data_IF_155654418559
#
_entry.id   IF_155654418559
#
_cell.length_a   1.000
_cell.length_b   1.000
_cell.length_c   1.000
_cell.angle_alpha   90.00
_cell.angle_beta   90.00
_cell.angle_gamma   90.00
#
_symmetry.space_group_name_H-M   'P 1'
#
loop_
_entity.id
_entity.type
_entity.pdbx_description
1 polymer ?
#
# COMPACT_ATOMS: atom_id res chain seq x y z
N UNK A 1 -12.63 -8.85 -10.40
CA UNK A 1 -11.49 -7.68 -10.27
C UNK A 1 -11.25 -7.99 -12.24
N UNK A 2 -10.73 -6.75 -12.60
CA UNK A 2 -10.14 -6.16 -14.14
C UNK A 2 -10.58 -7.49 -14.79
N UNK A 3 -11.36 -7.43 -15.71
CA UNK A 3 -12.06 -8.40 -16.68
C UNK A 3 -10.60 -8.15 -18.35
N UNK A 4 -10.33 -7.46 -18.16
CA UNK A 4 -9.46 -6.51 -19.41
C UNK A 4 -8.08 -7.31 -19.09
N UNK A 5 -7.48 -8.01 -19.42
CA UNK A 5 -6.00 -8.82 -19.23
C UNK A 5 -5.00 -8.05 -19.65
N UNK A 6 -5.01 -6.97 -20.49
CA UNK A 6 -4.37 -6.22 -21.21
C UNK A 6 -3.78 -5.18 -19.84
N UNK A 7 -5.32 -4.90 -19.80
CA UNK A 7 -5.01 -3.06 -18.32
C UNK A 7 -4.87 -4.15 -17.11
N UNK A 8 -5.16 -5.54 -16.63
CA UNK A 8 -4.45 -6.17 -15.49
C UNK A 8 -3.31 -6.40 -15.31
N UNK A 9 -2.61 -7.01 -16.82
CA UNK A 9 -0.75 -7.33 -16.91
C UNK A 9 -0.24 -5.39 -17.09
N UNK A 10 -0.70 -4.68 -17.59
CA UNK A 10 -0.11 -3.54 -17.18
C UNK A 10 -0.22 -2.95 -16.18
N UNK A 11 -0.83 -3.37 -14.98
CA UNK A 11 -1.25 -2.35 -13.47
C UNK A 11 -0.58 -3.85 -12.97
N UNK A 12 -0.27 -5.05 -12.54
CA UNK A 12 1.02 -5.75 -12.40
C UNK A 12 2.10 -5.92 -12.58
N UNK A 13 2.91 -5.33 -13.97
CA UNK A 13 4.45 -4.53 -14.51
C UNK A 13 4.38 -3.72 -13.63
N UNK A 14 3.50 -2.27 -13.50
CA UNK A 14 3.98 -1.14 -13.03
C UNK A 14 4.04 -1.48 -11.54
N UNK A 15 3.11 -1.86 -10.86
CA UNK A 15 3.44 -2.73 -9.11
C UNK A 15 4.69 -3.64 -9.12
N UNK A 16 4.83 -4.54 -9.74
CA UNK A 16 6.17 -5.29 -9.48
C UNK A 16 7.53 -4.10 -9.91
N UNK A 17 7.59 -3.04 -10.94
CA UNK A 17 8.63 -2.19 -10.70
C UNK A 17 8.69 -1.22 -9.48
N UNK A 18 7.73 -0.84 -8.65
CA UNK A 18 7.39 -0.42 -7.76
C UNK A 18 7.98 -1.28 -6.47
N UNK A 19 7.23 -2.63 -6.37
CA UNK A 19 7.88 -3.57 -5.07
C UNK A 19 9.64 -3.54 -5.65
N UNK A 20 10.25 -3.93 -6.55
CA UNK A 20 11.37 -3.87 -6.95
C UNK A 20 12.28 -2.86 -6.33
N UNK A 21 11.58 -1.92 -6.57
CA UNK A 21 12.29 -0.15 -6.28
C UNK A 21 12.51 -0.07 -4.82
N UNK A 22 10.76 -0.80 -3.75
CA UNK A 22 11.30 -0.52 -2.64
C UNK A 22 12.00 -1.80 -1.67
N UNK A 23 12.24 -3.08 -2.05
CA UNK A 23 13.19 -3.79 -2.16
C UNK A 23 14.52 -3.25 -1.95
N UNK A 24 14.81 -2.78 -2.97
CA UNK A 24 16.20 -2.40 -3.42
C UNK A 24 16.57 -0.97 -2.44
N UNK A 25 15.35 0.01 -1.89
CA UNK A 25 16.35 0.88 -0.74
C UNK A 25 16.03 0.58 0.27
N UNK A 26 17.13 0.93 0.89
CA UNK A 26 16.55 0.78 2.97
C UNK A 26 16.36 2.90 3.50
N UNK A 27 15.87 3.63 2.26
CA UNK A 27 15.40 5.20 2.55
C UNK A 27 13.72 4.80 2.91
N UNK A 28 13.30 4.96 3.56
CA UNK A 28 11.73 5.25 4.27
C UNK A 28 11.09 6.26 3.38
N UNK A 29 11.96 7.10 2.97
CA UNK A 29 11.29 8.12 2.49
C UNK A 29 10.98 7.92 0.48
N UNK A 30 11.89 6.94 0.39
CA UNK A 30 11.83 6.31 -0.93
C UNK A 30 11.00 5.22 -1.28
N UNK A 31 10.86 4.35 -0.08
CA UNK A 31 10.22 3.55 -0.01
C UNK A 31 8.56 3.53 0.05
N UNK A 32 8.29 4.66 0.45
CA UNK A 32 6.67 5.64 0.53
C UNK A 32 6.70 6.13 -0.88
N UNK A 33 7.73 6.70 -1.55
CA UNK A 33 7.24 7.07 -2.63
C UNK A 33 7.11 6.19 -3.98
N UNK A 34 7.94 5.07 -3.53
CA UNK A 34 7.66 3.87 -4.74
C UNK A 34 6.54 3.38 -4.29
N UNK A 35 6.02 3.42 -3.01
CA UNK A 35 4.71 2.59 -3.12
C UNK A 35 2.93 3.53 -3.62
N UNK A 36 3.39 5.13 -4.06
CA UNK A 36 2.95 5.84 -4.81
C UNK A 36 2.26 5.52 -5.67
N UNK A 37 3.19 4.89 -6.60
CA UNK A 37 2.72 3.94 -7.80
C UNK A 37 1.89 3.34 -7.90
N UNK A 38 1.13 2.63 -6.86
CA UNK A 38 0.02 1.69 -6.21
C UNK A 38 -1.32 2.44 -6.82
N UNK A 39 -1.38 3.53 -5.59
CA UNK A 39 -2.58 4.31 -6.48
C UNK A 39 -2.23 5.27 -8.20
N UNK A 40 -1.20 5.72 -7.86
CA UNK A 40 -1.43 6.17 -9.18
C UNK A 40 -1.74 5.56 -10.81
N UNK A 41 -1.17 4.30 -10.68
CA UNK A 41 -1.24 2.98 -11.85
C UNK A 41 -2.91 3.05 -11.70
N UNK A 42 -3.43 2.54 -10.18
CA UNK A 42 -4.59 2.61 -10.25
C UNK A 42 -5.32 2.84 -11.05
N UNK A 43 -5.67 4.67 -10.84
CA UNK A 43 -6.12 5.67 -11.05
C UNK A 43 -5.74 5.62 -12.21
N UNK A 44 -4.76 5.60 -13.07
CA UNK A 44 -4.65 5.36 -14.23
C UNK A 44 -5.67 4.62 -15.46
N UNK A 45 -5.75 3.06 -14.61
CA UNK A 45 -6.79 2.17 -15.13
C UNK A 45 -8.12 2.44 -15.50
N UNK A 46 -8.27 3.01 -13.67
CA UNK A 46 -9.42 3.47 -13.70
C UNK A 46 -10.13 4.94 -15.24
N UNK A 47 -9.44 5.21 -15.29
CA UNK A 47 -9.52 6.34 -16.37
C UNK A 47 -9.87 5.47 -17.67
N UNK A 48 -9.24 4.10 -18.04
CA UNK A 48 -9.80 3.27 -19.36
C UNK A 48 -11.03 2.50 -18.67
N UNK A 49 -11.07 1.91 -18.20
CA UNK A 49 -11.93 1.21 -17.64
C UNK A 49 -12.77 1.02 -15.93
N UNK A 50 -13.37 1.55 -15.44
CA UNK A 50 -14.31 1.61 -14.33
C UNK A 50 -14.69 0.44 -13.84
N UNK A 51 -14.25 -0.16 -12.73
CA UNK A 51 -14.43 -1.08 -12.27
C UNK A 51 -14.60 -0.37 -10.81
N UNK A 52 -15.32 -1.09 -9.88
CA UNK A 52 -15.58 -0.75 -7.82
C UNK A 52 -14.59 -1.02 -7.51
N UNK A 53 -14.13 -2.55 -7.56
CA UNK A 53 -12.46 -2.98 -6.67
C UNK A 53 -11.87 -2.17 -6.93
N UNK A 54 -11.25 -1.97 -8.28
CA UNK A 54 -10.05 -0.30 -8.23
C UNK A 54 -10.42 1.01 -7.57
N UNK A 55 -11.98 1.19 -8.07
CA UNK A 55 -12.41 2.35 -7.41
C UNK A 55 -11.82 1.96 -5.25
N UNK A 56 -12.32 1.18 -5.23
CA UNK A 56 -11.70 0.78 -3.52
C UNK A 56 -9.75 1.13 -3.24
N UNK A 57 -9.87 0.27 -3.68
CA UNK A 57 -8.21 -0.58 -4.30
C UNK A 57 -7.54 1.37 -4.11
N UNK A 58 -7.62 1.92 -5.46
CA UNK A 58 -7.16 3.48 -5.25
C UNK A 58 -7.42 3.79 -4.02
N UNK A 59 -8.54 3.83 -3.37
CA UNK A 59 -8.96 4.86 -2.01
C UNK A 59 -7.94 4.42 -1.39
N UNK A 60 -8.04 3.25 -0.72
CA UNK A 60 -7.46 2.89 0.30
C UNK A 60 -6.25 2.99 0.21
N UNK A 61 -5.47 2.45 -1.07
CA UNK A 61 -3.89 2.75 -1.10
C UNK A 61 -3.58 4.60 -1.10
N UNK A 62 -4.35 5.30 -1.46
CA UNK A 62 -4.09 6.44 -1.66
C UNK A 62 -4.07 6.94 -0.02
N UNK A 63 -5.16 6.37 0.97
CA UNK A 63 -5.03 7.16 1.78
C UNK A 63 -4.11 6.39 3.03
N UNK A 64 -3.83 5.30 2.71
CA UNK A 64 -2.24 4.89 3.38
C UNK A 64 -1.13 5.35 2.95
N UNK A 65 -0.87 6.32 1.89
CA UNK A 65 0.36 6.88 1.50
C UNK A 65 -0.29 7.99 2.13
N UNK A 66 -0.98 9.00 1.66
CA UNK A 66 -1.55 10.04 2.76
C UNK A 66 -0.85 10.08 4.16
N UNK A 67 -1.60 9.32 4.87
CA UNK A 67 -1.09 8.91 6.35
C UNK A 67 0.16 8.57 6.16
N UNK A 68 0.88 7.80 5.78
CA UNK A 68 2.72 7.47 5.79
C UNK A 68 2.95 8.40 5.34
N UNK A 69 3.21 9.74 4.23
CA UNK A 69 3.87 11.06 4.04
C UNK A 69 3.32 12.00 4.99
N UNK A 70 2.23 12.43 5.57
CA UNK A 70 2.31 12.91 6.75
C UNK A 70 2.68 12.55 7.94
N UNK A 71 2.59 11.67 8.13
CA UNK A 71 3.78 10.91 9.63
C UNK A 71 5.34 11.52 9.08
N UNK A 72 6.13 11.07 7.98
CA UNK A 72 7.00 11.60 7.34
C UNK A 72 7.69 12.86 7.68
N UNK A 73 6.74 13.45 6.84
CA UNK A 73 6.51 15.39 7.16
C UNK A 73 6.59 15.55 8.46
N UNK A 74 6.22 15.21 9.86
CA UNK A 74 6.05 15.06 10.92
C UNK A 74 6.82 14.84 11.66
N UNK A 75 8.02 14.00 10.95
CA UNK A 75 9.08 13.29 11.51
C UNK A 75 10.19 14.07 11.85
N UNK A 76 10.85 15.21 11.10
CA UNK A 76 11.45 16.04 11.61
C UNK A 76 11.02 16.79 12.78
N UNK A 77 10.20 16.74 13.50
CA UNK A 77 9.72 17.61 14.51
C UNK A 77 9.43 16.86 15.36
N UNK A 78 9.55 15.92 15.48
CA UNK A 78 8.65 14.62 16.13
C UNK A 78 10.03 13.54 17.14
N UNK A 79 11.87 13.81 16.69
CA UNK A 79 12.77 12.93 16.96
C UNK A 79 12.19 11.30 17.03
N UNK A 80 13.68 10.43 17.48
CA UNK A 80 13.88 9.25 16.76
C UNK A 80 12.69 8.45 17.37
N UNK A 81 12.79 7.33 17.14
CA UNK A 81 11.59 5.94 17.39
C UNK A 81 9.77 6.05 17.27
N UNK A 82 9.66 6.70 15.57
CA UNK A 82 8.13 6.97 15.39
C UNK A 82 7.53 6.19 14.84
N UNK A 83 7.93 5.34 14.00
CA UNK A 83 7.08 4.49 13.18
C UNK A 83 7.10 2.81 13.99
N UNK A 84 5.96 2.21 13.84
CA UNK A 84 6.15 0.93 14.06
C UNK A 84 6.84 -0.21 13.61
N UNK A 85 7.72 -0.74 14.72
CA UNK A 85 8.89 -1.77 14.62
C UNK A 85 8.56 -2.95 12.60
N UNK A 86 9.28 -3.09 12.19
CA UNK A 86 8.43 -3.85 10.48
C UNK A 86 7.86 -2.75 9.86
N UNK A 87 7.30 -1.61 10.06
CA UNK A 87 5.88 -0.89 9.56
C UNK A 87 6.57 -1.05 7.85
N UNK A 88 7.62 -0.88 7.64
CA UNK A 88 7.78 -0.24 6.18
C UNK A 88 8.20 -1.77 5.29
N UNK A 89 8.67 -2.64 5.95
CA UNK A 89 8.90 -4.41 6.02
C UNK A 89 7.62 -4.76 5.70
N UNK A 90 6.53 -4.55 6.22
CA UNK A 90 5.03 -5.24 6.17
C UNK A 90 4.73 -4.13 5.33
N UNK A 91 4.76 -3.03 4.84
CA UNK A 91 4.27 -2.31 3.49
C UNK A 91 4.84 -3.15 2.34
N UNK A 92 5.89 -3.28 2.27
CA UNK A 92 6.87 -4.38 1.32
C UNK A 92 6.13 -5.07 0.60
N UNK A 93 5.74 -5.99 1.96
CA UNK A 93 5.36 -7.50 2.05
C UNK A 93 3.99 -7.33 1.05
N UNK A 94 3.02 -6.27 1.54
CA UNK A 94 1.65 -6.53 1.37
C UNK A 94 1.49 -5.69 -0.02
N UNK A 95 2.13 -4.82 -0.29
CA UNK A 95 2.74 -4.57 -1.68
C UNK A 95 3.26 -5.48 -3.06
N UNK A 96 3.79 -6.56 -2.44
CA UNK A 96 4.18 -7.71 -3.25
C UNK A 96 2.87 -8.97 -3.13
N UNK A 97 2.35 -8.73 -2.10
CA UNK A 97 1.06 -9.94 -2.16
C UNK A 97 0.28 -8.89 -3.03
N UNK A 98 0.29 -7.71 -2.93
CA UNK A 98 -0.79 -7.12 -3.95
C UNK A 98 -0.55 -6.97 -5.35
N UNK A 99 0.60 -7.27 -5.79
CA UNK A 99 1.16 -7.40 -7.02
C UNK A 99 0.94 -9.05 -7.32
N UNK A 100 0.69 -9.93 -6.39
CA UNK A 100 1.01 -11.11 -7.08
C UNK A 100 -0.39 -11.49 -7.17
N UNK A 101 -1.38 -10.98 -6.33
CA UNK A 101 -2.70 -10.96 -6.57
C UNK A 101 -3.33 -10.29 -8.13
N UNK A 102 -3.37 -9.21 -8.44
CA UNK A 102 -3.20 -8.62 -9.44
C UNK A 102 -2.75 -9.61 -10.68
N UNK A 103 -1.27 -9.47 -10.94
CA UNK A 103 -0.46 -10.90 -11.87
C UNK A 103 -1.69 -12.19 -12.05
N UNK A 104 -2.10 -12.54 -10.80
CA UNK A 104 -2.63 -14.02 -11.05
C UNK A 104 -3.98 -13.89 -11.60
N UNK A 105 -4.64 -12.46 -11.67
CA UNK A 105 -6.03 -12.24 -12.04
C UNK A 105 -6.80 -12.90 -11.49
N UNK A 106 -6.89 -13.05 -10.35
CA UNK A 106 -7.62 -13.67 -9.20
C UNK A 106 -8.80 -12.72 -9.18
N UNK A 107 -10.33 -13.76 -9.10
CA UNK A 107 -11.27 -13.16 -8.80
C UNK A 107 -11.72 -13.68 -7.18
N UNK A 108 -10.80 -13.46 -6.04
CA UNK A 108 -11.47 -13.46 -4.84
C UNK A 108 -11.14 -12.38 -3.97
N UNK A 109 -12.70 -12.04 -3.61
CA UNK A 109 -13.69 -11.10 -2.69
C UNK A 109 -12.52 -11.24 -1.59
N UNK A 110 -12.82 -12.26 -0.95
CA UNK A 110 -11.79 -12.52 0.61
C UNK A 110 -10.47 -11.45 0.54
N UNK A 111 -9.89 -12.58 -0.17
CA UNK A 111 -8.34 -11.90 -0.47
C UNK A 111 -8.08 -10.91 -0.52
N UNK A 112 -9.06 -10.41 -1.95
CA UNK A 112 -8.86 -9.25 -1.95
C UNK A 112 -9.09 -7.67 -0.82
N UNK A 113 -10.14 -8.52 0.12
CA UNK A 113 -10.65 -7.36 0.84
C UNK A 113 -9.62 -7.36 2.24
N UNK A 114 -8.62 -9.03 1.99
CA UNK A 114 -7.72 -8.81 3.31
C UNK A 114 -6.52 -8.36 3.24
N UNK A 115 -6.38 -8.22 1.71
CA UNK A 115 -5.13 -7.03 1.09
C UNK A 115 -5.40 -5.32 1.44
N UNK A 116 -6.49 -5.39 1.31
CA UNK A 116 -7.08 -3.59 1.60
C UNK A 116 -6.98 -3.43 3.01
N UNK A 117 -7.49 -4.45 3.42
CA UNK A 117 -7.35 -4.50 5.23
C UNK A 117 -5.99 -4.07 5.77
N UNK A 118 -5.02 -5.28 5.28
CA UNK A 118 -3.34 -5.11 5.50
C UNK A 118 -2.65 -3.46 5.25
N UNK A 119 -3.22 -3.23 3.96
CA UNK A 119 -2.94 -1.53 3.82
C UNK A 119 -3.46 -0.72 4.30
N UNK A 120 -4.70 -0.71 4.51
CA UNK A 120 -5.43 0.20 5.58
C UNK A 120 -5.00 0.16 7.09
N UNK A 121 -4.55 -1.17 7.90
CA UNK A 121 -3.73 -1.37 8.78
C UNK A 121 -2.57 -0.71 8.96
N UNK A 122 -1.44 -0.23 8.09
CA UNK A 122 -0.45 -0.17 7.70
C UNK A 122 -0.35 1.64 8.02
N UNK A 123 -1.31 2.18 7.28
CA UNK A 123 -1.86 3.98 7.06
C UNK A 123 -2.01 4.08 8.36
N UNK A 124 -3.26 3.00 8.56
CA UNK A 124 -3.78 3.68 10.05
C UNK A 124 -2.74 3.65 11.45
N UNK A 125 -1.77 2.68 11.45
CA UNK A 125 -1.05 2.33 12.32
C UNK A 125 0.08 3.55 12.72
N UNK A 126 0.40 4.66 11.84
CA UNK A 126 1.38 5.69 12.19
C UNK A 126 0.12 7.19 12.46
N UNK A 127 -0.94 6.99 12.30
CA UNK A 127 -1.90 8.25 13.45
C UNK A 127 -1.49 7.74 14.29
N UNK A 128 -2.07 8.54 15.29
CA UNK A 128 -1.69 8.60 16.37
C UNK A 128 -3.07 7.76 17.53
N UNK A 129 -3.43 7.51 17.40
CA UNK A 129 -4.26 6.11 17.60
C UNK A 129 -3.69 5.04 17.33
N UNK A 130 -3.38 4.70 15.96
CA UNK A 130 -3.19 3.27 15.61
C UNK A 130 -1.50 3.25 16.12
N UNK A 131 -0.80 4.14 16.04
CA UNK A 131 0.68 3.65 16.92
C UNK A 131 0.03 3.78 18.30
N UNK A 132 -0.61 4.37 19.20
CA UNK A 132 -1.01 4.08 20.60
C UNK A 132 -1.14 2.36 20.52
N UNK A 133 -2.25 1.97 19.63
CA UNK A 133 -2.48 0.53 19.45
C UNK A 133 -1.33 -0.20 19.27
N UNK A 134 -0.73 -0.20 18.55
CA UNK A 134 0.58 -0.51 18.84
C UNK A 134 1.42 -0.71 19.76
N UNK A 135 1.94 0.68 20.48
CA UNK A 135 2.24 0.13 21.57
C UNK A 135 2.47 -0.80 22.66
N UNK A 136 0.61 -0.90 22.39
CA UNK A 136 -0.12 -1.48 23.28
C UNK A 136 -0.48 -3.20 23.15
N UNK A 137 0.06 -3.39 21.94
CA UNK A 137 0.20 -4.85 20.85
C UNK A 137 -0.69 -4.99 20.90
N UNK A 138 -1.83 -4.48 20.30
CA UNK A 138 -3.16 -4.53 19.67
C UNK A 138 -2.79 -4.77 18.07
N UNK A 139 -2.46 -3.79 17.37
CA UNK A 139 -1.99 -4.13 15.90
C UNK A 139 -0.36 -4.60 15.77
N UNK A 140 -0.43 -5.69 14.81
CA UNK A 140 0.77 -6.52 14.71
C UNK A 140 1.27 -6.61 13.14
N UNK A 141 2.60 -6.47 12.36
CA UNK A 141 3.15 -6.72 11.50
C UNK A 141 4.18 -7.60 11.81
#
# INVERSE_FOLDING_TARGET
MLHNKMLADRLANEFAIAVTKMQETNDIVQKVYFFSAFYGETQRVLNWEWDRDLALMFVVLHDAYQQLTVRLQASDRIGPGKFPAGLFDALTQVAQDLTNYVSAGQDNDEEFASLLGRIAELGYAVTGNGNYLYEKGLIKF
#
